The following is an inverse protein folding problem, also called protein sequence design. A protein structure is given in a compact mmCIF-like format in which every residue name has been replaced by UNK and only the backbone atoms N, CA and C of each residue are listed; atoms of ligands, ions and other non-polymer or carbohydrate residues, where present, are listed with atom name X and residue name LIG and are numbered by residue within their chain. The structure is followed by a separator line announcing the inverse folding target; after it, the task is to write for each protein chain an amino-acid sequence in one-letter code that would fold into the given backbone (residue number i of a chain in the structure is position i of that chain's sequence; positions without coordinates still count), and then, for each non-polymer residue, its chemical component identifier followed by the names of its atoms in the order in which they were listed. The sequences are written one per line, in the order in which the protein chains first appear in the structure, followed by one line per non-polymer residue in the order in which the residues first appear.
data_IF_624363109451
#
_entry.id   IF_624363109451
#
_cell.length_a   1.000
_cell.length_b   1.000
_cell.length_c   1.000
_cell.angle_alpha   90.00
_cell.angle_beta   90.00
_cell.angle_gamma   90.00
#
_symmetry.space_group_name_H-M   'P 1'
#
loop_
_entity.id
_entity.type
_entity.pdbx_description
1 polymer ?
#
# COMPACT_ATOMS: atom_id res chain seq x y z
N UNK A 1 56.81 22.58 1.21
CA UNK A 1 55.24 22.21 1.56
C UNK A 1 54.47 22.68 1.64
N UNK A 2 53.66 21.98 0.20
CA UNK A 2 53.07 20.81 -0.29
C UNK A 2 51.64 21.23 -0.19
N UNK A 3 51.50 21.57 -1.54
CA UNK A 3 50.06 21.63 -1.88
C UNK A 3 49.53 20.09 -2.15
N UNK A 4 48.25 19.90 -1.31
CA UNK A 4 47.68 18.97 -1.73
C UNK A 4 46.74 19.38 -2.98
N UNK A 5 46.97 18.71 -4.02
CA UNK A 5 45.98 18.44 -5.29
C UNK A 5 44.95 18.00 -4.63
N UNK A 6 43.91 18.54 -4.58
CA UNK A 6 42.21 17.55 -4.60
C UNK A 6 42.27 17.36 -5.54
N UNK A 7 41.72 16.02 -6.15
CA UNK A 7 41.83 15.01 -7.32
C UNK A 7 40.43 15.65 -7.58
N UNK A 8 40.12 16.26 -8.96
CA UNK A 8 38.61 16.61 -8.97
C UNK A 8 37.78 15.66 -9.89
N UNK A 9 38.31 14.69 -10.06
CA UNK A 9 37.56 13.09 -10.93
C UNK A 9 37.17 12.56 -9.33
N UNK A 10 36.65 12.69 -8.11
CA UNK A 10 36.03 12.00 -6.84
C UNK A 10 34.71 13.02 -6.95
N UNK A 11 34.45 13.94 -7.03
CA UNK A 11 32.90 14.63 -6.90
C UNK A 11 31.93 13.80 -8.27
N UNK A 12 32.77 13.44 -9.59
CA UNK A 12 32.48 13.39 -10.89
C UNK A 12 31.01 12.54 -10.95
N UNK A 13 31.59 11.06 -10.05
CA UNK A 13 31.25 9.96 -10.65
C UNK A 13 29.77 9.47 -9.53
N UNK A 14 29.73 10.27 -8.46
CA UNK A 14 28.26 10.81 -7.56
C UNK A 14 27.28 11.48 -8.22
N UNK A 15 27.61 12.11 -9.14
CA UNK A 15 26.45 12.78 -9.74
C UNK A 15 25.52 12.43 -11.11
N UNK A 16 27.12 11.39 -11.37
CA UNK A 16 26.47 10.19 -12.62
C UNK A 16 25.51 9.55 -12.37
N UNK A 17 25.80 8.72 -10.74
CA UNK A 17 24.70 7.59 -10.71
C UNK A 17 23.43 8.03 -10.42
N UNK A 18 23.45 9.10 -9.65
CA UNK A 18 22.46 9.53 -9.02
C UNK A 18 21.23 9.68 -10.08
N UNK A 19 21.89 10.85 -11.18
CA UNK A 19 20.99 11.38 -12.79
C UNK A 19 20.62 10.06 -13.46
N UNK A 20 21.57 9.09 -13.38
CA UNK A 20 21.74 7.63 -14.29
C UNK A 20 20.56 6.86 -13.65
N UNK A 21 20.52 6.53 -12.49
CA UNK A 21 19.14 6.00 -11.28
C UNK A 21 17.93 6.58 -11.67
N UNK A 22 17.83 7.89 -12.07
CA UNK A 22 16.06 8.86 -12.07
C UNK A 22 15.83 8.57 -13.68
N UNK A 23 17.11 8.81 -14.76
CA UNK A 23 16.45 8.33 -15.85
C UNK A 23 16.06 7.26 -15.71
N UNK A 24 16.72 6.10 -15.51
CA UNK A 24 16.64 4.61 -15.59
C UNK A 24 14.97 4.43 -14.98
N UNK A 25 14.95 4.86 -13.73
CA UNK A 25 13.51 5.08 -12.93
C UNK A 25 12.44 5.24 -14.19
N UNK A 26 12.42 6.34 -14.84
CA UNK A 26 11.39 6.26 -16.14
C UNK A 26 11.38 6.07 -16.86
N UNK A 27 12.61 5.74 -17.85
CA UNK A 27 12.83 4.99 -19.15
C UNK A 27 12.36 3.72 -18.38
N UNK A 28 12.27 3.37 -17.32
CA UNK A 28 12.31 1.48 -17.13
C UNK A 28 10.24 1.47 -16.75
N UNK A 29 9.71 2.89 -16.36
CA UNK A 29 8.49 2.81 -16.67
C UNK A 29 7.51 3.00 -17.96
N UNK A 30 8.54 3.37 -18.64
CA UNK A 30 7.55 3.47 -20.45
C UNK A 30 8.42 2.77 -21.46
N UNK A 31 8.97 2.00 -20.91
CA UNK A 31 9.60 0.69 -21.83
C UNK A 31 8.70 -0.10 -22.14
N UNK A 32 8.36 -0.43 -23.14
CA UNK A 32 7.96 -1.73 -23.71
C UNK A 32 8.32 -2.86 -23.24
N UNK A 33 7.27 -3.86 -22.70
CA UNK A 33 8.48 -5.73 -22.40
C UNK A 33 8.96 -5.78 -23.31
N UNK A 34 11.03 -5.77 -22.94
CA UNK A 34 11.96 -6.32 -23.74
C UNK A 34 12.03 -8.12 -23.65
N UNK A 35 12.22 -8.25 -25.36
CA UNK A 35 11.69 -9.85 -25.51
C UNK A 35 12.89 -10.13 -24.37
N UNK A 36 12.07 -11.78 -23.89
CA UNK A 36 12.65 -12.22 -22.52
C UNK A 36 14.32 -12.23 -22.84
N UNK A 37 14.89 -12.25 -22.09
CA UNK A 37 16.60 -11.85 -21.71
C UNK A 37 16.44 -13.88 -21.45
N UNK A 38 17.69 -14.64 -21.89
CA UNK A 38 17.88 -15.90 -22.06
C UNK A 38 18.49 -16.15 -20.22
N UNK A 39 18.40 -14.87 -19.43
CA UNK A 39 18.96 -15.13 -17.90
C UNK A 39 17.58 -14.74 -16.61
N UNK A 40 16.79 -14.44 -17.36
CA UNK A 40 15.65 -14.23 -16.45
C UNK A 40 15.00 -15.30 -15.55
N UNK A 41 14.87 -15.19 -14.25
CA UNK A 41 14.75 -16.06 -13.33
C UNK A 41 13.28 -16.49 -13.68
N UNK A 42 13.08 -18.15 -13.68
CA UNK A 42 11.67 -18.33 -14.09
C UNK A 42 10.65 -17.62 -13.46
N UNK A 43 10.01 -17.22 -14.47
CA UNK A 43 8.32 -16.76 -13.42
C UNK A 43 7.63 -17.38 -12.45
N UNK A 44 7.42 -17.65 -11.43
CA UNK A 44 7.24 -18.57 -10.59
C UNK A 44 5.47 -18.19 -10.61
N UNK A 45 4.83 -19.30 -10.34
CA UNK A 45 3.11 -19.16 -10.14
C UNK A 45 3.22 -19.46 -8.46
N UNK A 46 2.69 -18.46 -8.08
CA UNK A 46 2.32 -17.86 -6.84
C UNK A 46 0.46 -17.51 -6.23
N UNK A 47 0.14 -18.22 -5.13
CA UNK A 47 -1.15 -17.63 -4.86
C UNK A 47 -1.09 -16.19 -4.65
N UNK A 48 -2.85 -15.49 -4.85
CA UNK A 48 -2.52 -14.21 -4.61
C UNK A 48 -2.76 -14.16 -3.32
N UNK A 49 -3.58 -15.10 -2.15
CA UNK A 49 -2.50 -14.86 -0.83
C UNK A 49 -0.85 -15.10 -0.73
N UNK A 50 -0.13 -15.73 -1.65
CA UNK A 50 1.53 -15.52 -0.95
C UNK A 50 1.71 -13.94 -2.18
N UNK A 51 1.02 -13.64 -3.01
CA UNK A 51 1.51 -12.34 -3.89
C UNK A 51 1.25 -11.34 -2.33
N UNK A 52 0.08 -11.15 -1.73
CA UNK A 52 -0.17 -10.06 -0.95
C UNK A 52 0.83 -10.11 0.10
N UNK A 53 1.03 -11.50 0.86
CA UNK A 53 2.21 -11.05 1.89
C UNK A 53 3.40 -10.76 1.77
N UNK A 54 3.65 -11.27 -0.13
CA UNK A 54 5.28 -10.59 -0.37
C UNK A 54 5.34 -9.39 -0.63
N UNK A 55 3.98 -8.90 -0.94
CA UNK A 55 3.94 -7.28 -0.87
C UNK A 55 4.09 -6.43 0.12
N UNK A 56 3.55 -6.96 1.18
CA UNK A 56 3.64 -6.76 2.57
C UNK A 56 5.07 -6.56 2.91
N UNK A 57 6.11 -8.04 2.61
CA UNK A 57 7.24 -7.86 2.80
C UNK A 57 8.04 -6.77 2.75
N UNK A 58 7.90 -6.52 0.80
CA UNK A 58 8.48 -5.53 0.19
C UNK A 58 8.45 -4.43 1.06
N UNK A 59 7.37 -3.91 1.15
CA UNK A 59 6.64 -2.62 1.52
C UNK A 59 7.36 -2.32 2.88
N UNK A 60 7.88 -3.20 3.72
CA UNK A 60 8.58 -2.91 4.59
C UNK A 60 10.03 -3.25 4.29
N UNK A 61 10.36 -3.33 3.80
CA UNK A 61 11.76 -3.27 3.37
C UNK A 61 12.12 -2.09 2.85
N UNK A 62 11.10 -1.76 1.88
CA UNK A 62 11.08 0.05 1.39
C UNK A 62 11.70 0.67 2.26
N UNK A 63 10.25 0.53 3.25
CA UNK A 63 10.24 1.74 4.74
C UNK A 63 11.54 1.58 5.43
N UNK A 64 12.11 0.36 5.47
CA UNK A 64 13.09 0.43 6.20
C UNK A 64 14.81 0.89 5.51
N UNK A 65 14.70 0.75 4.14
CA UNK A 65 15.82 1.14 3.97
C UNK A 65 15.90 2.53 3.64
N UNK A 66 14.73 3.25 3.21
CA UNK A 66 14.46 4.14 2.86
C UNK A 66 14.94 4.84 4.32
N UNK A 67 14.64 4.59 5.38
CA UNK A 67 14.70 5.26 6.73
C UNK A 67 16.57 5.35 6.60
N UNK A 68 16.88 4.21 6.62
CA UNK A 68 18.42 3.84 6.47
C UNK A 68 19.25 5.02 5.78
N UNK A 69 18.95 5.28 4.52
CA UNK A 69 19.11 6.56 3.29
C UNK A 69 18.63 7.49 4.05
N UNK A 70 17.65 7.98 4.66
CA UNK A 70 17.49 9.46 4.79
C UNK A 70 18.47 9.78 6.18
N UNK A 71 18.40 9.03 7.01
CA UNK A 71 19.36 9.49 8.59
C UNK A 71 20.64 9.41 7.69
N UNK A 72 21.35 8.31 6.58
CA UNK A 72 22.74 8.23 6.62
C UNK A 72 23.12 9.30 5.22
N UNK A 73 22.23 9.50 4.31
CA UNK A 73 22.35 10.47 3.35
C UNK A 73 23.08 12.02 3.45
N UNK A 74 23.08 12.61 4.58
CA UNK A 74 23.72 13.68 4.91
C UNK A 74 24.17 13.74 6.16
N UNK A 75 25.40 13.56 6.82
CA UNK A 75 26.29 13.59 8.01
C UNK A 75 27.08 14.72 8.05
N UNK A 76 27.70 14.78 9.27
CA UNK A 76 28.86 16.01 9.20
C UNK A 76 30.12 15.45 8.69
N UNK A 77 31.07 16.45 8.34
CA UNK A 77 32.51 16.39 7.24
C UNK A 77 32.63 15.59 8.35
N UNK A 78 33.96 14.41 8.04
CA UNK A 78 34.59 13.64 8.27
C UNK A 78 33.89 12.47 10.13
N UNK A 79 31.99 12.45 9.51
CA UNK A 79 31.61 11.83 10.05
C UNK A 79 31.78 10.28 9.44
N UNK A 80 31.20 8.77 10.37
CA UNK A 80 31.45 7.78 9.87
C UNK A 80 29.92 7.70 9.42
N UNK A 81 29.84 6.29 8.58
CA UNK A 81 28.22 5.67 8.16
C UNK A 81 28.40 4.83 8.33
N UNK A 82 27.56 4.13 8.81
CA UNK A 82 27.11 2.87 9.26
C UNK A 82 26.58 2.12 8.21
N UNK A 83 26.26 2.25 6.89
CA UNK A 83 25.25 2.01 5.77
C UNK A 83 26.46 2.00 4.43
N UNK A 84 26.24 1.33 3.60
CA UNK A 84 26.68 2.12 2.02
C UNK A 84 25.54 2.69 1.83
N UNK A 85 25.47 4.15 1.79
CA UNK A 85 23.89 4.98 0.87
C UNK A 85 23.65 4.55 -0.15
N UNK A 86 24.78 4.71 -1.12
CA UNK A 86 24.42 4.05 -2.51
C UNK A 86 24.52 2.60 -3.13
N UNK A 87 24.29 1.79 -2.42
CA UNK A 87 24.19 0.09 -2.48
C UNK A 87 22.66 -0.29 -2.02
N UNK A 88 22.43 0.91 -0.98
CA UNK A 88 21.41 0.99 -0.43
C UNK A 88 20.31 1.52 -1.01
N UNK A 89 20.30 2.56 -2.03
CA UNK A 89 19.77 3.36 -2.53
C UNK A 89 19.35 2.40 -4.20
N UNK A 90 20.61 1.74 -4.60
CA UNK A 90 19.99 0.80 -5.50
C UNK A 90 19.56 -0.27 -5.38
N UNK A 91 19.17 -1.06 -3.93
CA UNK A 91 18.62 -2.05 -3.36
C UNK A 91 16.83 -1.03 -3.15
N UNK A 92 16.57 -0.37 -2.73
CA UNK A 92 15.64 0.80 -2.59
C UNK A 92 14.96 0.70 -4.52
N UNK A 93 15.56 0.97 -5.28
CA UNK A 93 15.30 1.17 -6.56
C UNK A 93 14.89 -0.20 -7.17
N UNK A 94 15.66 -1.22 -6.68
CA UNK A 94 15.52 -2.69 -7.11
C UNK A 94 14.06 -3.14 -6.77
N UNK A 95 13.99 -2.56 -5.49
CA UNK A 95 12.94 -3.37 -4.64
C UNK A 95 10.88 -2.21 -4.87
N UNK A 96 11.50 -1.21 -5.51
CA UNK A 96 10.36 -0.63 -5.50
C UNK A 96 10.13 -1.13 -7.83
N UNK A 97 11.01 -1.22 -8.03
CA UNK A 97 10.94 -2.25 -9.37
C UNK A 97 9.98 -3.40 -9.41
N UNK A 98 10.38 -4.22 -8.28
CA UNK A 98 9.83 -5.36 -7.40
C UNK A 98 8.85 -5.12 -7.31
N UNK A 99 8.30 -4.43 -6.60
CA UNK A 99 7.31 -3.89 -6.29
C UNK A 99 6.09 -3.85 -7.38
N UNK A 100 6.23 -2.79 -7.96
CA UNK A 100 5.03 -2.36 -9.47
C UNK A 100 4.80 -3.87 -10.56
N UNK A 101 6.05 -4.62 -10.27
CA UNK A 101 5.52 -5.82 -11.69
C UNK A 101 4.68 -6.53 -10.58
N UNK A 102 4.57 -6.86 -8.97
CA UNK A 102 3.94 -7.25 -8.53
C UNK A 102 2.29 -6.79 -8.03
N UNK A 103 2.61 -5.12 -7.65
CA UNK A 103 1.03 -5.11 -7.50
C UNK A 103 0.24 -5.00 -9.52
N UNK A 104 0.99 -5.03 -10.44
CA UNK A 104 0.39 -4.96 -11.84
C UNK A 104 -0.17 -6.56 -11.89
N UNK A 105 0.98 -7.24 -11.59
CA UNK A 105 -0.08 -8.55 -11.44
C UNK A 105 -1.34 -8.95 -10.84
N UNK A 106 -1.24 -8.54 -9.51
CA UNK A 106 -2.04 -8.44 -8.36
C UNK A 106 -3.35 -7.82 -9.28
N UNK A 107 -3.10 -6.43 -9.43
CA UNK A 107 -4.16 -6.02 -10.33
C UNK A 107 -5.03 -6.81 -11.46
N UNK A 108 -3.92 -7.56 -11.97
CA UNK A 108 -4.39 -8.16 -13.59
C UNK A 108 -5.14 -9.80 -12.70
N UNK A 109 -5.08 -9.98 -11.70
CA UNK A 109 -5.92 -11.22 -11.45
C UNK A 109 -7.13 -10.65 -10.31
N UNK A 110 -6.88 -9.45 -9.93
CA UNK A 110 -8.38 -8.96 -8.97
C UNK A 110 -9.54 -8.00 -10.45
N UNK A 111 -9.36 -8.39 -11.53
CA UNK A 111 -10.16 -8.12 -12.18
C UNK A 111 -11.17 -9.29 -12.41
N UNK A 112 -10.79 -10.18 -12.19
CA UNK A 112 -11.85 -11.43 -12.00
C UNK A 112 -12.88 -11.24 -10.79
N UNK A 113 -12.30 -10.46 -9.89
CA UNK A 113 -13.64 -10.42 -8.57
C UNK A 113 -13.76 -8.78 -7.96
N UNK A 114 -13.31 -8.15 -9.24
CA UNK A 114 -13.69 -6.52 -8.87
C UNK A 114 -14.62 -5.48 -8.63
N UNK A 115 -15.91 -6.62 -9.08
CA UNK A 115 -17.41 -6.04 -8.36
C UNK A 115 -17.91 -6.76 -7.44
N UNK A 116 -17.48 -7.78 -6.69
CA UNK A 116 -17.28 -8.35 -5.05
C UNK A 116 -16.18 -7.50 -4.08
N UNK A 117 -15.19 -6.81 -4.72
CA UNK A 117 -14.59 -6.08 -4.01
C UNK A 117 -15.23 -4.81 -4.04
N UNK A 118 -15.65 -4.12 -4.47
CA UNK A 118 -16.31 -2.83 -4.92
C UNK A 118 -17.40 -3.01 -4.17
N UNK A 119 -18.58 -3.97 -4.27
CA UNK A 119 -19.58 -4.07 -3.35
C UNK A 119 -19.05 -4.12 -2.11
N UNK A 120 -18.30 -5.13 -1.73
CA UNK A 120 -17.42 -4.99 0.23
C UNK A 120 -17.37 -3.57 0.50
N UNK A 121 -16.71 -2.66 -0.29
CA UNK A 121 -16.28 -1.49 -0.17
C UNK A 121 -17.51 -0.36 -0.38
N UNK A 122 -18.66 -0.41 -0.74
CA UNK A 122 -19.35 0.20 -0.58
C UNK A 122 -20.52 -0.29 0.85
N UNK A 123 -20.85 -1.84 1.20
CA UNK A 123 -21.53 -1.99 2.24
C UNK A 123 -20.95 -1.52 3.35
N UNK A 124 -19.40 -1.69 3.48
CA UNK A 124 -18.70 -0.96 4.47
C UNK A 124 -18.89 0.17 4.92
N UNK A 125 -19.12 1.26 3.64
CA UNK A 125 -18.79 2.29 3.44
C UNK A 125 -20.88 2.73 3.84
N UNK A 126 -21.14 1.96 3.32
CA UNK A 126 -23.08 2.26 3.87
C UNK A 126 -23.09 1.96 5.50
N UNK A 127 -22.50 0.84 6.03
CA UNK A 127 -22.66 0.32 7.36
C UNK A 127 -22.25 1.90 8.58
N UNK A 128 -21.09 2.33 7.76
CA UNK A 128 -20.52 3.52 8.72
C UNK A 128 -21.39 4.58 8.52
N UNK A 129 -22.53 4.96 7.79
CA UNK A 129 -23.36 5.76 7.18
C UNK A 129 -24.45 5.92 8.32
N UNK A 130 -25.09 4.47 8.39
CA UNK A 130 -26.09 4.30 9.23
C UNK A 130 -25.90 4.58 10.68
N UNK A 131 -24.69 4.03 11.11
CA UNK A 131 -24.17 4.45 12.44
C UNK A 131 -23.73 6.11 12.75
N UNK A 132 -24.01 6.39 12.29
CA UNK A 132 -24.12 8.01 12.21
C UNK A 132 -25.35 8.60 12.20
N UNK A 133 -26.57 7.78 11.67
CA UNK A 133 -27.87 8.37 11.44
C UNK A 133 -28.23 8.16 13.53
N UNK A 134 -28.58 9.43 13.61
CA UNK A 134 -29.32 9.64 15.33
C UNK A 134 -30.60 8.67 15.17
N UNK A 135 -30.92 8.24 16.13
CA UNK A 135 -31.91 7.02 16.43
C UNK A 135 -32.75 7.34 18.20
N UNK A 136 -32.20 8.46 17.89
CA UNK A 136 -33.31 8.97 19.93
C UNK A 136 -34.42 9.19 19.38
N UNK A 137 -35.44 8.30 20.27
CA UNK A 137 -36.58 8.29 20.35
C UNK A 137 -37.57 8.74 21.91
N UNK A 138 -37.98 9.42 22.06
CA UNK A 138 -38.80 10.02 23.49
C UNK A 138 -37.93 10.83 23.87
N UNK A 139 -38.61 10.73 24.99
CA UNK A 139 -38.00 12.40 26.32
C UNK A 139 -36.87 11.83 26.36
N UNK A 140 -35.92 13.44 26.06
CA UNK A 140 -34.73 12.87 26.56
C UNK A 140 -34.48 14.01 28.08
N UNK A 141 -33.62 13.42 28.95
CA UNK A 141 -33.33 14.52 29.98
C UNK A 141 -32.27 15.34 29.68
N UNK A 142 -32.48 16.39 30.34
CA UNK A 142 -31.70 17.95 30.31
C UNK A 142 -30.05 17.57 30.34
N UNK A 143 -29.40 18.17 29.62
CA UNK A 143 -27.53 17.97 30.07
C UNK A 143 -27.48 19.17 30.54
N UNK A 144 -26.32 18.77 31.69
CA UNK A 144 -25.93 20.02 32.25
C UNK A 144 -26.17 21.13 32.06
N UNK A 145 -25.67 21.86 30.90
CA UNK A 145 -26.10 23.21 30.39
C UNK A 145 -27.09 23.47 30.00
N UNK A 146 -28.62 22.45 29.88
CA UNK A 146 -29.84 22.74 28.92
C UNK A 146 -31.21 22.59 29.88
N UNK A 147 -32.03 23.87 30.21
CA UNK A 147 -33.08 23.87 30.91
C UNK A 147 -34.54 22.89 30.93
N UNK A 148 -34.41 22.25 29.72
CA UNK A 148 -35.89 22.09 29.27
C UNK A 148 -35.65 20.37 28.66
N UNK A 149 -36.44 19.76 28.64
CA UNK A 149 -36.66 18.20 28.28
C UNK A 149 -37.14 18.35 26.70
N UNK A 150 -36.30 17.62 26.16
CA UNK A 150 -36.47 17.52 24.35
C UNK A 150 -37.19 16.24 24.69
N UNK A 151 -38.52 16.25 23.85
CA UNK A 151 -39.07 14.74 23.10
C UNK A 151 -38.37 14.59 21.90
N UNK A 152 -37.77 13.90 21.72
CA UNK A 152 -37.17 12.87 20.24
C UNK A 152 -38.20 12.64 19.27
N UNK A 153 -38.25 12.57 18.56
CA UNK A 153 -38.69 11.16 17.32
C UNK A 153 -38.16 11.07 16.17
N UNK A 154 -37.25 10.06 16.08
CA UNK A 154 -36.48 9.15 15.28
C UNK A 154 -37.45 8.97 14.18
N UNK A 155 -37.30 9.26 12.72
CA UNK A 155 -38.22 8.57 11.96
C UNK A 155 -37.80 7.54 11.39
N UNK A 156 -36.56 7.00 11.44
CA UNK A 156 -35.84 5.44 11.13
C UNK A 156 -35.39 5.19 12.95
N UNK A 157 -35.90 3.96 13.22
CA UNK A 157 -35.91 3.61 14.54
C UNK A 157 -34.82 3.22 14.18
N UNK A 158 -34.40 2.67 15.70
CA UNK A 158 -33.32 2.35 16.24
C UNK A 158 -32.94 1.01 15.68
N UNK A 159 -34.43 0.00 16.06
CA UNK A 159 -34.59 -1.75 15.25
C UNK A 159 -34.26 -1.83 13.97
N UNK A 160 -34.75 -0.75 13.33
CA UNK A 160 -34.77 -0.69 11.64
C UNK A 160 -33.48 -0.59 11.41
N UNK A 161 -32.98 0.10 11.69
CA UNK A 161 -31.22 0.86 11.57
C UNK A 161 -30.42 -0.70 11.61
N UNK A 162 -30.66 -1.04 12.86
CA UNK A 162 -30.13 -2.49 13.49
C UNK A 162 -30.15 -3.51 12.50
N UNK A 163 -31.80 -3.82 11.80
CA UNK A 163 -31.86 -4.87 11.07
C UNK A 163 -31.20 -4.79 10.08
N UNK A 164 -31.06 -3.66 9.40
CA UNK A 164 -30.30 -2.85 7.98
C UNK A 164 -29.17 -3.13 8.24
N UNK A 165 -28.27 -2.53 9.13
CA UNK A 165 -27.06 -3.00 9.11
C UNK A 165 -26.46 -4.62 9.74
N UNK A 166 -27.14 -5.04 9.87
CA UNK A 166 -27.25 -6.85 10.61
C UNK A 166 -27.81 -7.91 8.65
N UNK A 167 -28.23 -7.33 7.91
CA UNK A 167 -28.57 -7.63 6.82
C UNK A 167 -27.11 -7.34 5.94
N UNK A 168 -26.63 -6.19 6.05
CA UNK A 168 -25.55 -6.07 4.91
C UNK A 168 -24.15 -6.49 5.46
N UNK A 169 -24.17 -6.63 7.21
CA UNK A 169 -23.03 -7.49 7.95
C UNK A 169 -22.94 -9.18 7.48
N UNK A 170 -24.33 -9.59 7.19
CA UNK A 170 -24.57 -10.76 6.48
C UNK A 170 -23.64 -10.70 5.22
N UNK A 171 -24.18 -10.17 4.38
CA UNK A 171 -23.25 -9.86 2.79
C UNK A 171 -22.13 -9.96 2.75
N UNK A 172 -21.93 -8.85 3.81
CA UNK A 172 -20.34 -8.82 4.38
C UNK A 172 -19.40 -10.06 4.58
N UNK A 173 -20.08 -10.80 4.93
CA UNK A 173 -19.28 -12.21 5.43
C UNK A 173 -19.74 -13.11 3.75
N UNK A 174 -20.37 -13.05 3.73
CA UNK A 174 -20.59 -13.96 2.61
C UNK A 174 -19.62 -13.54 0.95
N UNK A 175 -19.20 -12.26 0.86
CA UNK A 175 -18.82 -11.67 0.15
C UNK A 175 -17.34 -11.92 0.66
N UNK A 176 -16.44 -11.84 2.33
CA UNK A 176 -15.33 -12.08 2.46
C UNK A 176 -14.77 -13.60 2.13
N UNK A 177 -16.22 -14.61 2.10
CA UNK A 177 -15.61 -15.77 2.01
C UNK A 177 -15.36 -16.24 0.94
N UNK A 178 -16.23 -15.41 -0.62
CA UNK A 178 -16.12 -16.02 -1.95
C UNK A 178 -14.73 -15.13 -2.23
N UNK A 179 -14.45 -13.70 -1.33
CA UNK A 179 -12.77 -13.25 -1.97
C UNK A 179 -11.91 -14.06 -1.57
N UNK A 180 -11.71 -14.75 -0.64
CA UNK A 180 -10.90 -15.73 -0.27
C UNK A 180 -10.89 -16.46 -0.45
N UNK A 181 -11.67 -17.83 -0.87
CA UNK A 181 -11.51 -18.41 -1.76
C UNK A 181 -10.96 -18.04 -2.86
N UNK A 182 -11.27 -16.93 -3.61
CA UNK A 182 -10.95 -16.50 -5.35
C UNK A 182 -9.26 -16.36 -5.06
N UNK A 183 -8.76 -15.78 -3.94
CA UNK A 183 -7.38 -15.79 -3.07
C UNK A 183 -6.45 -16.84 -3.07
N UNK A 184 -6.97 -17.97 -2.81
CA UNK A 184 -6.89 -18.86 -2.33
C UNK A 184 -6.31 -19.42 -3.98
N UNK A 185 -7.39 -19.96 -4.74
CA UNK A 185 -7.23 -20.22 -6.03
C UNK A 185 -6.23 -19.01 -6.80
N UNK A 186 -6.93 -18.70 -7.13
CA UNK A 186 -5.81 -17.70 -8.07
C UNK A 186 -4.54 -17.56 -8.06
N UNK A 187 -3.87 -17.83 -9.07
CA UNK A 187 -2.52 -17.96 -8.91
C UNK A 187 -2.00 -16.71 -10.08
N UNK A 188 -1.29 -15.87 -9.43
CA UNK A 188 -0.36 -15.36 -10.88
C UNK A 188 1.19 -15.59 -11.20
N UNK A 189 1.70 -15.06 -12.05
CA UNK A 189 3.24 -14.95 -12.63
C UNK A 189 3.96 -13.74 -12.14
N UNK A 190 4.80 -14.29 -10.97
CA UNK A 190 5.56 -13.53 -10.77
C UNK A 190 7.58 -13.56 -10.46
N UNK A 191 8.03 -12.83 -11.12
CA UNK A 191 9.59 -13.48 -10.61
C UNK A 191 10.03 -12.81 -8.93
N UNK A 192 10.47 -13.90 -7.94
CA UNK A 192 10.83 -13.96 -6.50
C UNK A 192 12.21 -12.76 -6.70
#
# INVERSE_FOLDING_TARGET
MMNEKIDPNQETDSVSAATENSIWLSDALNRKPEPANPNESPKQKISLIRAFKERSRIIRQIDLINRQIREENSIIEGGLRSIDVRQSYAEYTRLCCKLITLKKAISGANCGIIGKLVELAEIKSICRQLKLIPVKDGRQEPGYDESEVKVMNAELKKAEIAAETEALQTRMDVLQDEIDEFNARTLIEFEP
#
